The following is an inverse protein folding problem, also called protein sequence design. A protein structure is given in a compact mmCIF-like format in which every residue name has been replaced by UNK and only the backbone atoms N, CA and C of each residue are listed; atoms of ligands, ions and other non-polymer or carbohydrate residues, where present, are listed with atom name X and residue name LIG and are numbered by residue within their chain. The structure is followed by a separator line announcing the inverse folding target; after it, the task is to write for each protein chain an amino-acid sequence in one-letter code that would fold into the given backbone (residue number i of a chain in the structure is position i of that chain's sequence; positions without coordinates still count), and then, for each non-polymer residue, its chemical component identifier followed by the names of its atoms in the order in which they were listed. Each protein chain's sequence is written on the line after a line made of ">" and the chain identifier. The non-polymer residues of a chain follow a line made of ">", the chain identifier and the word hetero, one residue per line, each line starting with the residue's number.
data_IF_355306128565
#
_entry.id   IF_355306128565
#
_cell.length_a   1.000
_cell.length_b   1.000
_cell.length_c   1.000
_cell.angle_alpha   90.00
_cell.angle_beta   90.00
_cell.angle_gamma   90.00
#
_symmetry.space_group_name_H-M   'P 1'
#
loop_
_entity.id
_entity.type
_entity.pdbx_description
1 polymer ?
#
# COMPACT_ATOMS: atom_id res chain seq x y z
N UNK A 1 7.02 26.82 -1.57
CA UNK A 1 6.84 25.85 -0.65
C UNK A 1 6.78 24.51 -0.98
N UNK A 2 6.42 23.34 0.02
CA UNK A 2 5.88 22.56 0.32
C UNK A 2 5.42 21.88 1.68
N UNK A 3 3.61 21.69 1.09
CA UNK A 3 3.33 21.17 2.56
C UNK A 3 3.11 19.89 3.03
N UNK A 4 4.02 19.21 3.82
CA UNK A 4 4.38 17.87 3.82
C UNK A 4 3.31 17.40 4.97
N UNK A 5 2.54 16.42 5.16
CA UNK A 5 1.57 15.90 6.26
C UNK A 5 1.65 14.34 6.39
N UNK A 6 2.04 14.29 7.31
CA UNK A 6 1.79 12.85 7.92
C UNK A 6 0.28 12.12 7.97
N UNK A 7 -0.42 10.65 7.21
CA UNK A 7 -1.69 10.79 7.18
C UNK A 7 -1.75 8.99 7.80
N UNK A 8 -1.80 8.91 8.91
CA UNK A 8 -1.38 7.15 9.42
C UNK A 8 -2.86 6.44 9.22
N UNK A 9 -3.95 7.50 8.83
CA UNK A 9 -4.95 7.02 8.73
C UNK A 9 -5.69 6.20 7.04
N UNK A 10 -4.48 6.41 5.67
CA UNK A 10 -4.02 6.83 4.78
C UNK A 10 -5.35 5.90 4.31
N UNK A 11 -4.74 4.06 5.08
CA UNK A 11 -5.71 2.42 4.14
C UNK A 11 -6.40 2.84 4.56
N UNK A 12 -7.06 3.00 6.24
CA UNK A 12 -8.54 2.85 6.52
C UNK A 12 -9.47 3.90 5.93
N UNK A 13 -8.95 5.53 5.50
CA UNK A 13 -9.77 5.98 5.04
C UNK A 13 -10.40 5.11 3.15
N UNK A 14 -9.32 5.15 3.17
CA UNK A 14 -9.70 4.66 1.53
C UNK A 14 -10.29 2.95 1.81
N UNK A 15 -10.27 2.22 2.64
CA UNK A 15 -11.26 1.35 2.98
C UNK A 15 -12.96 1.84 3.47
N UNK A 16 -12.99 2.78 3.90
CA UNK A 16 -14.25 3.38 4.49
C UNK A 16 -15.07 4.16 2.99
N UNK A 17 -14.05 4.72 2.20
CA UNK A 17 -13.77 5.44 1.39
C UNK A 17 -15.35 6.82 1.21
N UNK A 18 -15.15 7.64 2.54
CA UNK A 18 -15.71 8.84 3.41
C UNK A 18 -15.00 9.69 3.53
N UNK A 19 -15.17 11.00 3.05
CA UNK A 19 -14.28 12.03 3.39
C UNK A 19 -14.74 12.19 5.07
N UNK A 20 -15.70 11.83 5.49
CA UNK A 20 -16.25 11.88 7.29
C UNK A 20 -15.66 10.50 7.74
N UNK A 21 -15.35 9.73 7.32
CA UNK A 21 -14.23 8.62 7.94
C UNK A 21 -13.89 9.40 9.73
N UNK A 22 -13.98 8.41 10.54
CA UNK A 22 -13.48 8.71 12.03
C UNK A 22 -12.09 7.84 12.20
N UNK A 23 -10.50 8.12 11.96
CA UNK A 23 -10.04 7.53 12.36
C UNK A 23 -9.87 6.61 13.59
N UNK A 24 -9.12 5.31 13.44
CA UNK A 24 -9.25 4.25 14.54
C UNK A 24 -8.14 5.15 15.27
N UNK A 25 -7.86 4.47 17.30
CA UNK A 25 -7.99 5.41 17.77
C UNK A 25 -5.74 5.32 17.97
N UNK A 26 -5.82 4.24 17.43
CA UNK A 26 -4.29 3.75 16.47
C UNK A 26 -3.92 4.55 15.95
N UNK A 27 -4.41 5.18 14.77
CA UNK A 27 -4.35 6.13 14.02
C UNK A 27 -4.25 7.54 14.38
N UNK A 28 -5.42 7.66 15.15
CA UNK A 28 -5.20 9.14 15.61
C UNK A 28 -4.01 9.26 16.74
N UNK A 29 -3.08 8.44 17.45
CA UNK A 29 -2.42 8.85 18.87
C UNK A 29 -1.03 8.74 17.37
N UNK A 30 -0.70 8.01 16.46
CA UNK A 30 0.27 8.23 15.32
C UNK A 30 0.27 9.36 14.79
N UNK A 31 -0.85 9.85 14.48
CA UNK A 31 -1.13 11.45 14.11
C UNK A 31 -0.76 12.67 14.87
N UNK A 32 -1.54 12.28 16.29
CA UNK A 32 -0.80 13.13 17.53
C UNK A 32 0.81 13.07 17.71
N UNK A 33 1.16 11.67 17.83
CA UNK A 33 2.77 11.41 17.89
C UNK A 33 3.45 12.84 16.67
N UNK A 34 3.11 12.25 15.74
CA UNK A 34 4.14 12.63 14.15
C UNK A 34 3.19 14.09 13.75
N UNK A 35 2.24 15.05 14.41
CA UNK A 35 1.85 15.65 13.94
C UNK A 35 3.00 17.01 13.68
N UNK A 36 3.46 17.68 12.72
CA UNK A 36 4.32 18.77 12.78
C UNK A 36 5.72 18.42 12.65
N UNK A 37 6.01 17.15 12.88
CA UNK A 37 7.44 16.60 12.99
C UNK A 37 8.02 16.85 11.61
N UNK A 38 8.88 17.29 11.69
CA UNK A 38 9.80 17.53 10.50
C UNK A 38 10.59 16.10 9.62
N UNK A 39 9.84 15.97 8.95
CA UNK A 39 10.33 15.07 7.66
C UNK A 39 11.71 14.75 7.61
N UNK A 40 12.66 13.77 7.88
CA UNK A 40 14.07 13.28 7.51
C UNK A 40 14.47 14.23 6.32
N UNK A 41 13.30 14.06 4.96
CA UNK A 41 13.33 14.80 3.63
C UNK A 41 13.07 16.12 3.22
N UNK A 42 12.43 16.86 4.22
CA UNK A 42 12.21 17.93 4.30
C UNK A 42 13.15 19.13 4.06
N UNK A 43 13.09 19.80 3.16
CA UNK A 43 13.96 20.68 2.67
C UNK A 43 13.76 21.77 3.66
N UNK A 44 14.36 23.17 3.96
CA UNK A 44 14.73 24.11 4.86
C UNK A 44 13.46 24.71 4.75
N UNK A 45 12.71 25.43 3.53
CA UNK A 45 11.53 26.00 3.14
C UNK A 45 10.47 25.21 3.25
N UNK A 46 10.34 23.68 3.22
CA UNK A 46 9.26 22.92 3.34
C UNK A 46 8.51 22.87 4.85
N UNK A 47 7.12 22.91 4.77
CA UNK A 47 6.07 23.04 5.77
C UNK A 47 6.03 21.16 6.80
N UNK A 48 6.28 21.10 7.50
CA UNK A 48 5.40 19.82 7.86
C UNK A 48 4.22 19.95 8.59
N UNK A 49 2.94 19.65 8.50
CA UNK A 49 1.40 20.50 9.08
C UNK A 49 0.87 19.49 10.21
N UNK A 50 1.08 20.51 11.14
CA UNK A 50 -0.21 20.08 12.10
C UNK A 50 -1.73 20.33 11.77
N UNK A 51 -2.59 18.93 11.52
CA UNK A 51 -3.81 19.11 11.23
C UNK A 51 -4.52 20.56 12.48
N UNK A 52 -5.59 21.67 11.79
CA UNK A 52 -5.71 22.81 12.60
C UNK A 52 -4.91 24.14 12.57
N UNK A 53 -3.53 23.96 12.26
CA UNK A 53 -2.71 25.12 12.43
C UNK A 53 -3.30 25.89 10.84
N UNK A 54 -3.06 27.02 11.07
CA UNK A 54 -3.32 27.66 9.82
C UNK A 54 -1.81 27.30 8.83
N UNK A 55 -1.94 27.49 7.34
CA UNK A 55 -1.32 27.71 6.87
C UNK A 55 -1.71 28.91 5.53
N UNK A 56 -0.22 29.42 5.14
CA UNK A 56 -0.59 30.30 4.39
C UNK A 56 -0.21 29.64 2.60
N UNK A 57 -1.67 29.64 2.12
CA UNK A 57 -1.94 29.00 0.91
C UNK A 57 -1.02 29.80 -0.36
N UNK A 58 -0.65 30.83 -0.12
CA UNK A 58 0.05 31.74 -1.23
C UNK A 58 1.19 31.45 -1.58
N UNK A 59 1.95 30.95 0.14
CA UNK A 59 3.27 30.43 -0.30
C UNK A 59 3.03 28.68 -0.97
N UNK A 60 2.26 28.22 -0.69
CA UNK A 60 2.28 26.71 -0.93
C UNK A 60 2.37 26.50 -2.52
N UNK A 61 3.51 25.64 -3.15
CA UNK A 61 3.23 25.15 -4.42
C UNK A 61 2.86 23.98 -4.47
N UNK A 62 3.32 23.11 -3.45
CA UNK A 62 2.62 21.48 -3.74
C UNK A 62 2.43 20.82 -2.39
N UNK A 63 0.94 19.91 -2.32
CA UNK A 63 1.01 19.33 -1.43
C UNK A 63 1.65 17.77 -1.33
N UNK A 64 1.85 17.21 -0.05
CA UNK A 64 2.74 15.98 -0.46
C UNK A 64 2.32 15.07 1.11
N UNK A 65 1.32 15.09 0.88
CA UNK A 65 1.04 14.06 1.88
C UNK A 65 1.86 12.64 1.88
N UNK A 66 1.55 12.13 2.99
CA UNK A 66 1.94 10.57 3.19
C UNK A 66 1.52 9.87 2.51
N UNK A 67 -0.34 9.80 1.78
CA UNK A 67 -1.28 9.36 0.97
C UNK A 67 -1.95 9.98 0.92
N UNK A 68 -2.64 10.50 -0.19
CA UNK A 68 -4.38 10.99 -0.77
C UNK A 68 -5.38 10.40 -0.49
N UNK A 69 -6.04 10.33 0.37
CA UNK A 69 -7.28 9.94 0.11
C UNK A 69 -8.37 10.36 0.68
N UNK A 70 -9.95 10.32 0.42
CA UNK A 70 -10.64 11.09 0.43
C UNK A 70 -11.43 11.72 1.80
N UNK A 71 -10.48 11.71 3.33
CA UNK A 71 -10.62 11.96 4.58
C UNK A 71 -9.54 13.79 4.66
N UNK A 72 -8.44 13.12 4.04
CA UNK A 72 -7.60 14.30 3.77
C UNK A 72 -7.75 15.89 2.81
N UNK A 73 -8.30 14.97 1.75
CA UNK A 73 -8.74 15.71 0.66
C UNK A 73 -9.67 16.89 1.33
N UNK A 74 -10.52 16.05 1.94
CA UNK A 74 -11.36 17.11 2.37
C UNK A 74 -11.35 17.74 4.00
N UNK A 75 -10.16 17.34 4.63
CA UNK A 75 -9.70 18.14 5.58
C UNK A 75 -9.05 19.50 4.95
N UNK A 76 -7.92 19.29 4.02
CA UNK A 76 -7.11 20.71 3.77
C UNK A 76 -8.19 21.52 2.92
N UNK A 77 -9.48 21.30 2.41
CA UNK A 77 -10.21 21.82 1.62
C UNK A 77 -11.32 22.94 2.91
N UNK A 78 -11.37 21.98 3.94
CA UNK A 78 -11.64 22.46 4.85
C UNK A 78 -10.77 23.72 5.76
N UNK A 79 -9.58 23.37 5.23
CA UNK A 79 -8.29 24.29 6.08
C UNK A 79 -8.05 25.77 5.03
N UNK A 80 -9.37 25.55 4.16
CA UNK A 80 -8.97 26.80 3.10
C UNK A 80 -7.93 26.31 1.68
N UNK A 81 -7.63 25.23 1.49
CA UNK A 81 -6.49 24.99 0.42
C UNK A 81 -7.57 25.06 -0.74
N UNK A 82 -6.37 25.82 -1.84
CA UNK A 82 -6.85 26.09 -2.80
C UNK A 82 -7.03 24.94 -3.57
N UNK A 83 -8.35 24.58 -5.10
CA UNK A 83 -8.41 23.34 -5.61
C UNK A 83 -7.40 23.16 -6.76
N UNK A 84 -6.68 24.16 -6.77
CA UNK A 84 -5.65 23.59 -7.48
C UNK A 84 -4.38 23.05 -7.15
N UNK A 85 -3.64 22.86 -6.17
CA UNK A 85 -3.30 22.13 -5.16
C UNK A 85 -3.44 20.99 -4.74
N UNK A 86 -5.15 20.29 -4.61
CA UNK A 86 -5.66 19.37 -4.35
C UNK A 86 -5.74 18.38 -5.89
N UNK A 87 -5.90 16.86 -5.67
CA UNK A 87 -6.01 16.03 -6.20
C UNK A 87 -7.78 16.00 -6.66
N UNK A 88 -8.39 15.84 -8.39
CA UNK A 88 -9.91 16.18 -8.25
C UNK A 88 -10.39 14.67 -7.49
N UNK A 89 -11.76 14.82 -7.23
CA UNK A 89 -12.27 13.53 -6.97
C UNK A 89 -12.43 12.35 -7.73
N UNK A 90 -12.29 12.32 -8.96
CA UNK A 90 -11.78 10.99 -9.61
C UNK A 90 -10.81 10.86 -9.60
N UNK A 91 -9.67 12.02 -9.29
CA UNK A 91 -8.02 11.18 -8.79
C UNK A 91 -8.30 10.24 -8.02
N UNK A 92 -8.68 11.17 -6.55
CA UNK A 92 -8.85 10.18 -5.18
C UNK A 92 -9.24 9.00 -5.12
N UNK A 93 -10.66 9.22 -6.47
CA UNK A 93 -11.24 7.55 -6.47
C UNK A 93 -9.98 6.37 -7.29
N UNK A 94 -9.52 7.26 -8.46
CA UNK A 94 -8.56 5.91 -8.94
C UNK A 94 -7.49 5.75 -8.08
N UNK A 95 -6.80 6.61 -7.18
CA UNK A 95 -5.62 6.46 -6.44
C UNK A 95 -6.55 5.30 -5.64
N UNK A 96 -7.38 5.41 -4.96
CA UNK A 96 -8.30 4.14 -4.18
C UNK A 96 -8.39 3.29 -4.58
N UNK A 97 -8.50 3.00 -5.93
CA UNK A 97 -8.66 1.90 -6.95
C UNK A 97 -7.05 0.95 -6.90
N UNK A 98 -6.27 1.80 -7.57
CA UNK A 98 -4.82 1.83 -7.64
C UNK A 98 -4.38 1.47 -5.91
N UNK A 99 -4.81 1.74 -5.33
CA UNK A 99 -4.64 0.94 -4.22
C UNK A 99 -4.87 0.02 -3.63
N UNK A 100 -5.89 -0.87 -4.13
CA UNK A 100 -6.31 -1.61 -3.91
C UNK A 100 -5.75 -3.01 -4.28
N UNK A 101 -5.58 -3.68 -3.29
CA UNK A 101 -5.07 -5.67 -3.55
C UNK A 101 -5.57 -6.22 -5.24
N UNK A 102 -6.25 -5.65 -5.61
CA UNK A 102 -6.62 -5.81 -7.09
C UNK A 102 -5.74 -5.35 -7.85
N UNK A 103 -4.83 -4.35 -8.18
CA UNK A 103 -3.47 -3.81 -8.22
C UNK A 103 -2.50 -4.69 -8.57
N UNK A 104 -2.51 -5.84 -7.17
CA UNK A 104 -1.80 -6.67 -7.45
C UNK A 104 -1.94 -8.36 -7.84
N UNK A 105 -2.90 -8.28 -7.64
CA UNK A 105 -3.85 -9.47 -8.51
C UNK A 105 -3.57 -9.26 -10.56
N UNK A 106 -3.38 -8.11 -10.70
CA UNK A 106 -3.21 -7.70 -12.03
C UNK A 106 -2.04 -7.60 -12.59
N UNK A 107 -1.03 -7.15 -11.45
CA UNK A 107 0.38 -6.93 -11.77
C UNK A 107 1.02 -8.66 -11.90
N UNK A 108 1.27 -8.97 -11.02
CA UNK A 108 1.89 -10.32 -10.32
C UNK A 108 2.20 -11.55 -11.50
N UNK A 109 0.77 -11.66 -12.19
CA UNK A 109 1.44 -12.47 -13.32
C UNK A 109 2.63 -12.10 -14.50
N UNK A 110 2.25 -10.48 -14.67
CA UNK A 110 3.24 -10.12 -15.60
C UNK A 110 4.58 -9.95 -15.25
N UNK A 111 4.79 -10.07 -14.24
CA UNK A 111 5.68 -10.26 -12.89
C UNK A 111 6.14 -11.15 -13.07
N UNK A 112 5.54 -12.51 -12.57
CA UNK A 112 5.79 -13.84 -12.94
C UNK A 112 6.56 -14.55 -14.28
N UNK A 113 6.24 -13.73 -15.10
CA UNK A 113 6.44 -13.97 -17.11
C UNK A 113 7.93 -13.53 -16.94
N UNK A 114 8.34 -12.29 -16.34
CA UNK A 114 9.18 -11.84 -16.52
C UNK A 114 10.52 -12.51 -15.81
N UNK A 115 10.34 -12.55 -14.89
CA UNK A 115 11.33 -13.19 -13.40
C UNK A 115 11.26 -14.78 -13.13
N UNK A 116 11.92 -15.50 -13.71
CA UNK A 116 12.56 -17.17 -13.55
C UNK A 116 12.12 -17.50 -12.15
N UNK A 117 12.78 -16.81 -11.62
CA UNK A 117 13.04 -17.10 -10.38
C UNK A 117 11.81 -16.55 -9.45
N UNK A 118 10.76 -16.50 -9.38
CA UNK A 118 9.83 -15.76 -9.27
C UNK A 118 8.66 -17.08 -8.77
N UNK A 119 7.98 -16.33 -7.84
CA UNK A 119 6.58 -17.17 -7.30
C UNK A 119 5.52 -16.27 -6.57
N UNK A 120 4.47 -16.94 -6.20
CA UNK A 120 3.02 -16.43 -5.93
C UNK A 120 2.32 -16.63 -6.89
N UNK A 121 0.88 -16.89 -5.87
CA UNK A 121 -0.52 -16.64 -7.07
C UNK A 121 -1.83 -15.90 -5.99
N UNK A 122 -2.50 -15.05 -6.56
CA UNK A 122 -3.39 -14.45 -6.17
C UNK A 122 -4.56 -14.31 -6.51
N UNK A 123 -5.60 -13.99 -6.54
CA UNK A 123 -7.14 -13.86 -7.04
C UNK A 123 -7.56 -12.60 -6.35
N UNK A 124 -8.35 -11.94 -6.98
CA UNK A 124 -9.32 -11.11 -6.71
C UNK A 124 -10.87 -12.37 -6.38
N UNK A 125 -11.47 -12.17 -5.58
CA UNK A 125 -12.63 -12.64 -5.43
C UNK A 125 -13.76 -11.68 -5.14
N UNK A 126 -15.06 -12.01 -5.94
CA UNK A 126 -15.96 -10.73 -6.06
C UNK A 126 -16.84 -11.29 -5.61
N UNK A 127 -17.21 -12.78 -4.98
CA UNK A 127 -18.07 -13.54 -4.66
C UNK A 127 -17.86 -14.18 -3.41
N UNK A 128 -18.78 -14.81 -2.63
CA UNK A 128 -18.44 -15.74 -1.48
C UNK A 128 -18.34 -17.47 -2.43
N UNK A 129 -18.61 -17.51 -3.24
CA UNK A 129 -18.59 -18.61 -4.10
C UNK A 129 -17.30 -18.77 -4.78
N UNK A 130 -16.59 -17.46 -5.64
CA UNK A 130 -15.10 -17.25 -5.66
C UNK A 130 -13.89 -18.05 -4.49
N UNK A 131 -14.11 -16.90 -3.12
CA UNK A 131 -13.51 -17.02 -2.26
C UNK A 131 -13.09 -18.53 -2.32
N UNK A 132 -14.38 -19.76 -2.12
CA UNK A 132 -14.61 -21.21 -1.63
C UNK A 132 -13.78 -21.64 -2.59
N UNK A 133 -13.70 -21.30 -3.45
CA UNK A 133 -13.47 -22.16 -5.32
C UNK A 133 -11.86 -21.62 -4.28
N UNK A 134 -11.21 -20.73 -4.67
CA UNK A 134 -9.71 -20.54 -4.07
C UNK A 134 -9.52 -21.49 -2.97
N UNK A 135 -9.88 -21.33 -1.87
CA UNK A 135 -9.81 -21.97 -0.65
C UNK A 135 -9.51 -23.56 -1.17
N UNK A 136 -10.49 -24.27 -1.78
CA UNK A 136 -11.04 -25.67 -2.41
C UNK A 136 -9.95 -26.12 -3.03
N UNK A 137 -9.18 -25.37 -4.47
CA UNK A 137 -8.19 -25.33 -4.95
C UNK A 137 -6.88 -25.09 -4.45
N UNK A 138 -6.71 -24.44 -3.40
CA UNK A 138 -5.13 -24.07 -2.96
C UNK A 138 -5.02 -24.76 -1.59
N UNK A 139 -6.33 -25.03 -1.01
CA UNK A 139 -6.28 -25.49 -0.12
C UNK A 139 -5.87 -24.92 1.62
N UNK A 140 -4.90 -24.27 1.50
CA UNK A 140 -4.27 -23.29 2.92
C UNK A 140 -4.12 -21.83 1.90
N UNK A 141 -5.11 -21.07 2.40
CA UNK A 141 -4.92 -19.73 1.99
C UNK A 141 -5.09 -18.55 2.77
N UNK A 142 -4.53 -17.29 2.45
CA UNK A 142 -4.44 -16.04 3.28
C UNK A 142 -5.19 -15.07 2.15
N UNK A 143 -6.47 -14.71 3.35
CA UNK A 143 -7.26 -13.97 2.65
C UNK A 143 -7.07 -12.15 3.25
N UNK A 144 -7.25 -11.21 2.60
CA UNK A 144 -6.62 -9.66 2.06
C UNK A 144 -7.37 -8.91 2.23
N UNK A 145 -8.12 -8.36 2.96
CA UNK A 145 -9.26 -7.27 2.71
C UNK A 145 -8.32 -6.23 1.31
N UNK A 146 -8.98 -5.45 0.45
CA UNK A 146 -8.50 -4.69 -0.59
C UNK A 146 -7.71 -3.74 -0.28
N UNK A 147 -7.93 -3.10 0.93
CA UNK A 147 -7.21 -1.74 1.49
C UNK A 147 -7.42 -2.35 3.04
N UNK A 148 -6.01 -2.64 3.64
CA UNK A 148 -5.49 -2.66 4.31
C UNK A 148 -4.17 -2.40 4.73
N UNK A 149 -3.76 -2.18 6.10
CA UNK A 149 -2.43 -1.96 6.68
C UNK A 149 -2.07 -2.93 7.84
N UNK A 150 -0.81 -2.95 8.16
CA UNK A 150 -0.51 -3.87 9.12
C UNK A 150 -0.99 -5.03 9.64
N UNK A 151 -1.11 -5.70 8.42
CA UNK A 151 -1.75 -7.13 8.71
C UNK A 151 -3.60 -7.30 9.06
N UNK A 152 -3.84 -6.25 9.36
CA UNK A 152 -5.59 -5.98 10.28
C UNK A 152 -6.75 -6.73 9.24
N UNK A 153 -5.93 -6.46 7.89
CA UNK A 153 -6.90 -6.82 6.88
C UNK A 153 -6.84 -8.39 6.39
N UNK A 154 -5.96 -9.28 7.21
CA UNK A 154 -4.83 -10.17 6.82
C UNK A 154 -5.38 -11.48 7.58
N UNK A 155 -5.79 -12.73 7.09
CA UNK A 155 -5.97 -13.67 8.18
C UNK A 155 -6.17 -14.91 7.01
N UNK A 156 -5.53 -16.21 7.78
CA UNK A 156 -5.92 -17.72 7.14
C UNK A 156 -6.97 -18.51 7.49
N UNK A 157 -6.85 -19.18 6.19
CA UNK A 157 -7.97 -20.48 6.30
C UNK A 157 -7.20 -22.11 5.83
N UNK A 158 -7.74 -22.60 6.28
CA UNK A 158 -7.38 -24.07 5.93
C UNK A 158 -8.03 -25.13 6.08
N UNK A 159 -8.57 -25.60 4.44
CA UNK A 159 -9.30 -26.24 4.01
C UNK A 159 -10.82 -25.91 4.00
N UNK A 160 -10.94 -24.95 5.16
CA UNK A 160 -12.23 -24.05 5.15
C UNK A 160 -12.77 -23.24 5.59
N UNK A 161 -13.62 -22.20 5.82
CA UNK A 161 -13.89 -21.27 6.68
C UNK A 161 -14.22 -21.46 7.73
N UNK A 162 -14.43 -20.92 8.78
CA UNK A 162 -15.06 -20.91 10.18
C UNK A 162 -16.29 -19.65 9.82
N UNK A 163 -17.23 -20.03 10.56
CA UNK A 163 -17.67 -19.04 11.13
C UNK A 163 -17.85 -17.71 11.03
N UNK A 164 -16.68 -17.39 11.97
CA UNK A 164 -16.52 -15.82 12.21
C UNK A 164 -15.61 -15.39 10.94
N UNK A 165 -15.42 -16.21 10.14
CA UNK A 165 -14.18 -15.83 8.93
C UNK A 165 -15.32 -15.43 7.72
N UNK A 166 -16.31 -16.80 7.82
CA UNK A 166 -17.15 -16.64 6.76
C UNK A 166 -18.15 -14.88 6.59
N UNK A 167 -18.82 -14.35 8.08
CA UNK A 167 -19.02 -13.34 8.64
C UNK A 167 -17.44 -12.28 8.30
N UNK A 168 -16.93 -12.27 8.30
CA UNK A 168 -15.78 -11.42 7.95
C UNK A 168 -15.62 -11.45 6.63
N UNK A 169 -15.99 -12.29 6.09
CA UNK A 169 -15.66 -12.13 4.26
C UNK A 169 -17.09 -11.57 3.58
N UNK A 170 -18.28 -12.09 4.28
CA UNK A 170 -19.37 -11.55 3.91
C UNK A 170 -19.38 -9.89 3.99
N UNK A 171 -18.69 -9.13 4.95
CA UNK A 171 -18.60 -7.98 5.31
C UNK A 171 -17.81 -7.58 4.24
N UNK A 172 -16.67 -7.82 4.11
CA UNK A 172 -15.70 -7.46 3.40
C UNK A 172 -16.01 -7.45 1.98
N UNK A 173 -16.94 -8.75 0.81
CA UNK A 173 -17.16 -8.69 -0.13
C UNK A 173 -18.39 -7.40 0.04
N UNK A 174 -19.23 -6.86 1.02
CA UNK A 174 -19.96 -6.44 1.07
C UNK A 174 -20.23 -4.89 1.13
N UNK A 175 -19.12 -4.24 1.89
CA UNK A 175 -18.35 -3.47 2.07
C UNK A 175 -17.17 -2.75 1.02
N UNK A 176 -16.67 -3.58 0.55
CA UNK A 176 -15.11 -2.99 0.09
C UNK A 176 -15.42 -3.90 -1.55
N UNK A 177 -16.78 -4.74 -1.87
CA UNK A 177 -16.66 -5.03 -3.01
C UNK A 177 -15.47 -6.30 -3.75
N UNK A 178 -15.17 -6.65 -2.69
CA UNK A 178 -13.85 -7.79 -3.17
C UNK A 178 -13.24 -8.35 -1.64
N UNK A 179 -12.41 -9.46 -2.22
CA UNK A 179 -11.54 -9.93 -1.31
C UNK A 179 -9.91 -10.56 -2.33
N UNK A 180 -9.06 -10.27 -1.97
CA UNK A 180 -8.17 -10.97 -2.76
C UNK A 180 -7.43 -12.45 -1.58
N UNK A 181 -7.59 -13.38 -2.24
CA UNK A 181 -7.36 -14.85 -1.98
C UNK A 181 -5.57 -15.50 -2.51
N UNK A 182 -5.03 -15.63 -2.08
CA UNK A 182 -3.49 -15.86 -2.06
C UNK A 182 -3.25 -17.30 -1.40
N UNK A 183 -2.31 -18.59 -2.27
CA UNK A 183 -2.08 -19.39 -1.30
C UNK A 183 -1.00 -18.98 -0.36
N UNK A 184 -1.18 -19.75 1.46
CA UNK A 184 -0.21 -19.73 2.12
C UNK A 184 1.00 -20.20 1.82
N UNK A 185 2.06 -18.72 1.66
CA UNK A 185 3.48 -19.42 1.55
C UNK A 185 4.59 -18.83 3.01
N UNK A 186 5.10 -19.86 3.41
CA UNK A 186 5.97 -19.93 4.47
C UNK A 186 7.39 -19.11 3.83
N UNK A 187 7.19 -17.59 4.26
CA UNK A 187 8.14 -17.05 3.81
C UNK A 187 9.25 -16.86 4.87
N UNK A 188 10.31 -16.56 4.38
CA UNK A 188 11.98 -16.54 5.38
C UNK A 188 12.01 -15.11 5.63
N UNK A 189 12.33 -14.17 4.66
CA UNK A 189 12.15 -12.53 5.34
C UNK A 189 11.04 -11.95 3.65
N UNK A 190 10.56 -10.72 4.57
CA UNK A 190 10.40 -9.56 3.98
C UNK A 190 11.49 -8.69 3.61
N UNK A 191 10.44 -7.90 2.03
CA UNK A 191 11.42 -6.93 1.77
C UNK A 191 10.46 -5.82 0.83
N UNK A 192 10.39 -4.75 0.81
CA UNK A 192 9.97 -3.86 -0.21
C UNK A 192 11.05 -3.56 -1.18
N UNK A 193 10.73 -2.84 -2.14
CA UNK A 193 11.16 -1.94 -3.19
C UNK A 193 10.68 -1.24 -3.67
N UNK A 194 11.51 0.41 -3.42
CA UNK A 194 10.62 1.61 -2.46
C UNK A 194 11.17 2.06 -4.31
N UNK A 195 10.09 3.30 -4.93
CA UNK A 195 10.07 4.54 -5.69
C UNK A 195 9.35 5.13 -5.44
N UNK A 196 9.63 6.29 -6.59
CA UNK A 196 8.55 7.66 -7.03
C UNK A 196 8.53 7.64 -8.29
N UNK A 197 7.08 8.03 -8.69
CA UNK A 197 6.54 7.43 -9.66
C UNK A 197 6.15 9.02 -10.51
N UNK A 198 6.27 9.74 -11.30
CA UNK A 198 6.34 10.63 -11.86
C UNK A 198 6.31 11.07 -13.41
N UNK A 199 5.52 11.86 -14.19
CA UNK A 199 5.61 11.58 -15.77
C UNK A 199 5.55 10.63 -16.29
N UNK A 200 4.91 9.75 -15.89
CA UNK A 200 4.93 8.20 -17.05
C UNK A 200 5.94 7.44 -16.00
N UNK A 201 7.15 7.52 -15.73
CA UNK A 201 8.03 6.96 -14.87
C UNK A 201 7.94 6.22 -13.62
N UNK A 202 8.42 5.36 -13.71
CA UNK A 202 9.08 4.44 -12.33
C UNK A 202 10.43 4.51 -11.81
N UNK A 203 10.93 5.94 -10.88
CA UNK A 203 12.17 5.58 -10.71
C UNK A 203 12.39 4.81 -8.88
N UNK A 204 13.59 4.20 -9.34
CA UNK A 204 13.66 3.13 -8.18
C UNK A 204 14.56 3.71 -7.07
N UNK A 205 14.19 3.87 -5.93
CA UNK A 205 14.66 5.02 -4.33
C UNK A 205 15.32 3.61 -3.54
N UNK A 206 15.52 2.70 -4.05
CA UNK A 206 16.05 1.70 -2.63
C UNK A 206 15.17 0.35 -2.42
N UNK A 207 16.17 -0.17 -1.39
CA UNK A 207 15.15 -1.32 -0.51
C UNK A 207 15.36 -1.52 0.62
N UNK A 208 14.09 -1.79 1.22
CA UNK A 208 14.07 -1.81 2.47
C UNK A 208 13.68 -3.19 3.11
N UNK A 209 14.66 -4.09 4.02
CA UNK A 209 14.62 -5.20 4.18
C UNK A 209 13.47 -5.39 5.56
N UNK A 210 12.99 -5.84 5.79
CA UNK A 210 12.07 -5.83 7.39
C UNK A 210 11.67 -7.10 8.18
N UNK A 211 11.25 -6.93 9.61
CA UNK A 211 10.48 -8.46 9.97
C UNK A 211 8.84 -7.80 10.01
N UNK A 212 8.18 -8.83 10.30
CA UNK A 212 6.92 -8.82 10.34
C UNK A 212 6.77 -9.55 11.80
N UNK A 213 5.58 -9.74 12.28
CA UNK A 213 4.90 -10.54 13.19
C UNK A 213 4.07 -11.63 12.16
N UNK A 214 4.21 -12.79 12.85
CA UNK A 214 3.41 -13.36 12.50
C UNK A 214 1.59 -13.26 11.73
N UNK A 215 1.30 -12.40 12.29
CA UNK A 215 0.05 -11.42 12.35
C UNK A 215 0.27 -10.43 11.03
N UNK A 216 1.20 -10.29 10.67
CA UNK A 216 1.84 -8.95 9.40
C UNK A 216 1.85 -8.00 9.75
N UNK A 217 2.09 -7.37 11.11
CA UNK A 217 2.75 -6.26 11.87
C UNK A 217 4.09 -5.84 11.75
N UNK A 218 4.39 -4.65 10.89
CA UNK A 218 5.97 -4.22 10.66
C UNK A 218 6.46 -4.50 12.39
N UNK A 219 7.35 -4.61 12.74
CA UNK A 219 8.38 -4.65 13.78
C UNK A 219 9.24 -3.62 13.54
N UNK A 220 10.21 -4.16 12.97
CA UNK A 220 11.53 -2.95 12.26
C UNK A 220 12.25 -3.73 10.70
N UNK A 221 13.15 -2.30 10.32
CA UNK A 221 14.12 -2.53 9.79
C UNK A 221 15.30 -3.45 9.76
N UNK A 222 16.05 -3.89 8.74
CA UNK A 222 17.16 -4.75 8.67
C UNK A 222 17.93 -4.44 7.88
N UNK A 223 19.20 -4.70 8.20
CA UNK A 223 20.52 -4.04 7.34
C UNK A 223 19.67 -4.89 5.65
N UNK A 224 19.98 -4.05 4.63
CA UNK A 224 19.78 -5.02 3.07
C UNK A 224 20.62 -6.10 2.75
N UNK A 225 21.84 -5.88 3.46
CA UNK A 225 23.17 -7.08 3.40
C UNK A 225 22.39 -8.21 4.15
N UNK A 226 21.06 -8.62 4.63
CA UNK A 226 20.76 -9.89 5.00
C UNK A 226 20.03 -10.34 3.82
N UNK A 227 19.13 -10.00 3.45
CA UNK A 227 18.60 -10.23 2.02
C UNK A 227 18.89 -11.67 1.21
N UNK A 228 18.49 -12.38 0.96
CA UNK A 228 18.93 -13.61 0.95
C UNK A 228 18.53 -13.81 -0.65
N UNK A 229 18.69 -12.81 -1.63
CA UNK A 229 17.90 -13.26 -3.03
C UNK A 229 19.47 -12.62 -3.68
N UNK A 230 19.35 -12.71 -5.16
CA UNK A 230 20.93 -12.24 -6.00
C UNK A 230 20.09 -11.22 -6.26
N UNK A 231 21.44 -10.44 -6.92
CA UNK A 231 21.67 -8.80 -7.38
C UNK A 231 20.96 -9.30 -8.78
N UNK A 232 20.97 -10.25 -9.36
CA UNK A 232 20.21 -10.67 -10.47
C UNK A 232 18.81 -10.76 -11.13
N UNK A 233 18.56 -11.44 -9.73
CA UNK A 233 16.77 -11.54 -9.64
C UNK A 233 16.06 -10.12 -9.33
N UNK A 234 16.61 -9.18 -8.10
CA UNK A 234 16.22 -8.08 -7.62
C UNK A 234 16.58 -7.10 -9.16
N UNK A 235 17.96 -6.80 -9.49
CA UNK A 235 17.44 -5.93 -11.12
C UNK A 235 16.47 -6.81 -11.91
N UNK A 236 15.88 -7.76 -11.99
CA UNK A 236 15.30 -8.27 -13.13
C UNK A 236 13.48 -8.10 -12.44
N UNK A 237 13.48 -8.37 -11.18
CA UNK A 237 11.79 -8.10 -10.43
C UNK A 237 11.64 -6.36 -11.01
N UNK A 238 13.04 -5.35 -10.40
CA UNK A 238 12.70 -3.66 -10.50
C UNK A 238 12.56 -3.90 -12.13
N UNK A 239 13.51 -4.45 -13.10
CA UNK A 239 12.88 -3.73 -14.54
C UNK A 239 11.53 -4.49 -14.78
N UNK A 240 11.07 -5.49 -14.47
CA UNK A 240 9.96 -5.93 -14.58
C UNK A 240 8.93 -4.82 -14.22
N UNK A 241 8.85 -4.49 -12.71
CA UNK A 241 7.90 -3.31 -12.10
C UNK A 241 8.09 -1.96 -12.97
N UNK A 242 9.17 -1.68 -13.53
CA UNK A 242 9.14 -0.32 -13.98
C UNK A 242 8.69 -0.58 -15.85
N UNK A 243 8.47 -1.93 -16.25
CA UNK A 243 7.98 -1.95 -17.25
C UNK A 243 6.59 -1.62 -17.22
N UNK A 244 5.96 -2.91 -16.25
CA UNK A 244 4.48 -2.69 -16.68
C UNK A 244 3.66 -1.93 -15.50
N UNK A 245 4.70 -1.76 -14.24
CA UNK A 245 3.62 -0.90 -13.44
C UNK A 245 3.05 0.45 -13.65
N UNK A 246 3.57 1.49 -14.21
CA UNK A 246 3.04 2.58 -15.29
C UNK A 246 2.10 2.53 -16.01
N UNK A 247 1.80 1.57 -16.61
CA UNK A 247 0.85 1.09 -17.25
C UNK A 247 -0.49 1.02 -16.36
N UNK A 248 -0.40 0.79 -15.42
CA UNK A 248 -1.58 0.38 -14.87
C UNK A 248 -1.36 1.67 -13.72
N UNK A 249 -0.65 2.22 -12.74
CA UNK A 249 -0.78 3.88 -12.79
C UNK A 249 -1.60 4.77 -13.36
N UNK A 250 -0.91 5.04 -14.66
CA UNK A 250 -1.32 5.84 -15.42
C UNK A 250 -0.69 7.73 -15.30
N UNK A 251 -1.55 8.16 -15.80
CA UNK A 251 -1.55 9.79 -15.25
C UNK A 251 -1.80 10.54 -13.83
N UNK A 252 -2.96 9.26 -13.56
CA UNK A 252 -3.84 9.37 -11.95
C UNK A 252 -3.05 9.53 -10.77
N UNK A 253 -2.18 8.87 -10.86
CA UNK A 253 -1.27 8.63 -9.75
C UNK A 253 0.33 9.60 -9.76
N UNK A 254 0.67 10.31 -8.67
CA UNK A 254 2.05 10.69 -8.53
C UNK A 254 2.59 10.70 -7.36
N UNK A 255 3.41 10.54 -6.91
CA UNK A 255 4.36 10.22 -5.70
C UNK A 255 5.10 9.35 -5.16
N UNK A 256 5.58 8.85 -4.21
CA UNK A 256 6.08 7.62 -3.55
C UNK A 256 5.16 6.24 -3.36
N UNK A 257 6.22 5.23 -3.88
CA UNK A 257 5.26 4.26 -3.00
C UNK A 257 6.78 3.29 -3.14
N UNK A 258 5.89 2.11 -2.24
CA UNK A 258 6.45 1.17 -2.24
C UNK A 258 5.89 -0.48 -2.57
N UNK A 259 6.69 -1.22 -3.31
CA UNK A 259 6.24 -2.67 -3.54
C UNK A 259 6.99 -3.99 -2.72
N UNK A 260 5.90 -4.01 -1.60
CA UNK A 260 6.53 -5.13 -0.78
C UNK A 260 6.29 -6.80 -1.35
N UNK A 261 7.62 -7.67 -0.67
CA UNK A 261 7.69 -8.72 -1.28
C UNK A 261 8.12 -9.62 -0.48
N UNK A 262 8.19 -11.04 -0.68
CA UNK A 262 8.62 -12.23 0.46
C UNK A 262 9.57 -12.54 -0.54
N UNK A 263 10.73 -13.44 0.53
CA UNK A 263 11.58 -14.41 -0.30
C UNK A 263 11.73 -15.65 0.60
N UNK A 264 11.72 -16.69 -0.02
CA UNK A 264 11.59 -18.28 0.18
C UNK A 264 12.97 -18.97 -0.83
N UNK A 265 14.14 -19.48 0.21
CA UNK A 265 14.98 -20.17 -0.52
C UNK A 265 15.39 -19.48 -1.72
N UNK A 266 15.79 -17.93 -1.75
CA UNK A 266 16.13 -16.89 -2.94
C UNK A 266 15.54 -16.86 -4.14
N UNK A 267 14.28 -17.49 -3.68
CA UNK A 267 12.99 -16.88 -4.33
C UNK A 267 12.53 -15.97 -4.24
N UNK A 268 11.46 -15.50 -4.96
CA UNK A 268 11.03 -13.77 -4.81
C UNK A 268 9.35 -14.25 -4.65
N UNK A 269 8.86 -14.03 -4.12
CA UNK A 269 7.26 -13.51 -3.98
C UNK A 269 7.62 -11.84 -4.72
N UNK A 270 7.07 -11.54 -6.00
CA UNK A 270 7.62 -10.08 -6.67
C UNK A 270 6.60 -8.54 -6.37
N UNK A 271 5.08 -9.32 -6.14
CA UNK A 271 4.31 -8.21 -5.46
C UNK A 271 3.18 -8.96 -4.55
N UNK A 272 3.64 -8.82 -3.12
CA UNK A 272 2.69 -8.93 -1.98
C UNK A 272 1.84 -7.74 -1.51
N UNK A 273 1.88 -6.68 -1.87
CA UNK A 273 1.48 -5.53 -1.58
C UNK A 273 1.75 -4.15 -2.52
N UNK A 274 1.05 -3.05 -2.93
CA UNK A 274 1.85 -2.28 -3.83
C UNK A 274 1.43 -0.92 -2.27
N UNK A 275 1.89 -0.19 -2.30
CA UNK A 275 1.67 0.97 -0.93
C UNK A 275 1.60 2.33 -1.90
N UNK A 276 0.91 2.66 -2.28
CA UNK A 276 0.89 4.26 -3.26
C UNK A 276 0.43 4.63 -1.94
N UNK A 277 1.89 5.60 -1.39
CA UNK A 277 1.76 6.43 -0.18
C UNK A 277 3.43 6.29 0.38
N UNK A 278 3.96 6.71 0.63
CA UNK A 278 5.26 6.56 1.79
C UNK A 278 5.03 5.76 2.60
N UNK A 279 6.44 5.10 2.64
CA UNK A 279 6.25 4.17 3.61
C UNK A 279 7.56 4.21 4.28
N UNK A 280 7.32 2.92 5.88
CA UNK A 280 8.72 3.35 6.88
C UNK A 280 10.02 2.79 6.19
N UNK A 281 10.34 2.21 4.71
CA UNK A 281 11.46 2.47 4.05
C UNK A 281 12.01 3.51 3.53
N UNK A 282 11.36 4.40 3.57
CA UNK A 282 11.52 5.84 3.19
C UNK A 282 11.72 6.83 4.67
N UNK A 283 11.69 6.41 5.15
CA UNK A 283 11.27 7.08 7.09
C UNK A 283 12.41 6.76 7.99
#
# INVERSE_FOLDING_TARGET
>A
MKLLIFNPSHDEALASNSPYYYPSKAAQLQAERFAGQRFPWAKEEDVCWTPGEAVDWDAITEIQPWGWDPLLRHQLLRAGAPERLLPSEEQIQRIRQLSSRQTVVTLLPLLRTDVAESFGDAQFCSSFEDVERALQCWGDVILKSPWSCSGRGVFRANGSLTEAQQGRVHRILREQGGIEVEPFYAHEQDFAMEFSYCDGKLHYEGINVFQTTPSGQYLSNLSPELLRVSPDVLAAVRRSLQQHLPSILGADYRGPLGVDMMQQAGKVHPCVEINLRRTMGQF
#
